data_IF_550585514023
#
_entry.id   IF_550585514023
#
_cell.length_a   1.000
_cell.length_b   1.000
_cell.length_c   1.000
_cell.angle_alpha   90.00
_cell.angle_beta   90.00
_cell.angle_gamma   90.00
#
_symmetry.space_group_name_H-M   'P 1'
#
loop_
_entity.id
_entity.type
_entity.pdbx_description
1 polymer ?
#
# COMPACT_ATOMS: atom_id res chain seq x y z
N UNK A 1 -18.28 6.43 -54.38
CA UNK A 1 -19.24 7.59 -53.83
C UNK A 1 -20.41 6.91 -53.16
N UNK A 2 -20.59 7.17 -52.18
CA UNK A 2 -22.08 7.20 -51.20
C UNK A 2 -21.78 7.83 -49.85
N UNK A 3 -22.11 8.99 -49.75
CA UNK A 3 -21.35 10.18 -48.69
C UNK A 3 -22.65 9.83 -47.25
N UNK A 4 -22.14 9.97 -46.46
CA UNK A 4 -23.01 10.46 -44.81
C UNK A 4 -23.73 9.55 -43.80
N UNK A 5 -23.42 9.15 -43.13
CA UNK A 5 -23.42 8.95 -41.86
C UNK A 5 -22.63 8.86 -41.09
N UNK A 6 -21.90 10.01 -40.26
CA UNK A 6 -21.12 9.86 -39.40
C UNK A 6 -21.74 9.69 -38.24
N UNK A 7 -21.98 8.39 -37.44
CA UNK A 7 -22.47 7.66 -36.67
C UNK A 7 -21.26 7.26 -35.71
N UNK A 8 -20.12 8.19 -34.97
CA UNK A 8 -19.31 7.63 -34.40
C UNK A 8 -19.50 7.91 -32.90
N UNK A 9 -19.96 6.43 -32.73
CA UNK A 9 -20.27 5.86 -30.91
C UNK A 9 -19.03 5.98 -30.15
N UNK A 10 -19.50 7.76 -29.52
CA UNK A 10 -18.39 7.18 -28.63
C UNK A 10 -18.43 6.36 -27.49
N UNK A 11 -17.42 5.66 -27.59
CA UNK A 11 -17.02 4.41 -26.70
C UNK A 11 -16.66 5.17 -25.28
N UNK A 12 -18.29 4.88 -24.44
CA UNK A 12 -17.98 5.33 -23.21
C UNK A 12 -16.84 4.33 -22.25
N UNK A 13 -16.68 5.09 -21.39
CA UNK A 13 -15.67 4.07 -20.15
C UNK A 13 -16.06 3.28 -19.21
N UNK A 14 -16.40 2.42 -19.51
CA UNK A 14 -16.79 1.29 -18.86
C UNK A 14 -15.96 0.77 -17.30
N UNK A 15 -17.17 0.63 -16.41
CA UNK A 15 -16.30 -0.32 -15.23
C UNK A 15 -15.66 -1.24 -15.73
N UNK A 16 -14.63 -1.58 -14.90
CA UNK A 16 -13.99 -3.03 -14.47
C UNK A 16 -13.87 -3.83 -13.28
N UNK A 17 -15.19 -4.70 -13.53
CA UNK A 17 -15.63 -5.47 -12.73
C UNK A 17 -13.88 -6.34 -12.19
N UNK A 18 -13.76 -6.52 -10.67
CA UNK A 18 -12.62 -7.34 -10.21
C UNK A 18 -13.38 -8.21 -9.62
N UNK A 19 -13.37 -9.28 -9.84
CA UNK A 19 -13.53 -10.96 -8.99
C UNK A 19 -12.71 -10.98 -8.00
N UNK A 20 -13.79 -10.63 -6.97
CA UNK A 20 -12.69 -11.53 -5.28
C UNK A 20 -13.28 -12.99 -4.91
N UNK A 21 -12.34 -13.94 -5.02
CA UNK A 21 -12.50 -15.10 -4.91
C UNK A 21 -12.58 -15.23 -3.71
N UNK A 22 -13.44 -15.30 -2.48
CA UNK A 22 -13.72 -15.46 -1.24
C UNK A 22 -12.69 -14.30 -0.60
N UNK A 23 -11.44 -14.29 -1.11
CA UNK A 23 -10.39 -13.11 -0.03
C UNK A 23 -10.91 -11.89 -0.53
N UNK A 24 -10.86 -10.87 0.26
CA UNK A 24 -10.74 -9.10 -0.13
C UNK A 24 -9.70 -8.82 -1.07
N UNK A 25 -8.97 -9.48 -1.59
CA UNK A 25 -8.19 -9.41 -2.24
C UNK A 25 -7.88 -9.76 -3.97
N UNK A 26 -7.27 -9.19 -4.95
CA UNK A 26 -7.21 -10.32 -6.13
C UNK A 26 -5.60 -9.81 -6.55
N UNK A 27 -4.44 -10.26 -7.21
CA UNK A 27 -3.41 -10.18 -7.93
C UNK A 27 -3.35 -10.25 -9.17
N UNK A 28 -3.02 -9.83 -10.08
CA UNK A 28 -2.63 -9.78 -11.81
C UNK A 28 -1.26 -9.36 -11.62
N UNK A 29 -0.78 -10.53 -12.60
CA UNK A 29 0.80 -10.06 -13.04
C UNK A 29 0.34 -10.25 -14.55
N UNK A 30 0.87 -8.78 -15.12
CA UNK A 30 0.58 -8.85 -16.43
C UNK A 30 1.56 -8.14 -17.22
N UNK A 31 1.50 -8.15 -18.64
CA UNK A 31 2.65 -7.55 -19.44
C UNK A 31 1.91 -6.61 -19.94
N UNK A 32 2.04 -5.41 -20.03
CA UNK A 32 1.69 -4.13 -20.47
C UNK A 32 2.15 -3.03 -21.26
N UNK A 33 1.91 -2.58 -22.44
CA UNK A 33 2.43 -1.25 -23.21
C UNK A 33 1.32 -0.60 -23.55
N UNK A 34 0.22 -0.93 -23.34
CA UNK A 34 -0.83 -0.04 -23.42
C UNK A 34 -1.97 -0.77 -22.76
N UNK A 35 -2.49 -0.24 -21.64
CA UNK A 35 -3.79 -0.95 -20.99
C UNK A 35 -4.97 0.55 -21.47
N UNK A 36 -6.68 -0.15 -21.48
CA UNK A 36 -7.62 1.07 -21.79
C UNK A 36 -7.54 1.60 -20.50
N UNK A 37 -8.23 2.96 -20.41
CA UNK A 37 -8.86 3.98 -19.77
C UNK A 37 -9.87 2.89 -19.14
N UNK A 38 -10.08 2.83 -17.71
CA UNK A 38 -10.75 2.29 -16.71
C UNK A 38 -10.93 2.37 -15.24
N UNK A 39 -12.34 2.18 -15.05
CA UNK A 39 -12.40 2.39 -13.39
C UNK A 39 -12.98 1.43 -12.38
N UNK A 40 -12.88 1.71 -10.78
CA UNK A 40 -13.62 0.54 -10.32
C UNK A 40 -14.32 0.73 -9.10
N UNK A 41 -15.15 0.56 -9.11
CA UNK A 41 -16.17 0.66 -7.49
C UNK A 41 -15.91 -0.18 -6.29
N UNK A 42 -15.67 0.56 -5.50
CA UNK A 42 -15.20 -0.16 -4.18
C UNK A 42 -14.02 -0.76 -3.78
N UNK A 43 -12.83 -0.53 -4.73
CA UNK A 43 -11.51 -1.17 -5.08
C UNK A 43 -10.67 0.24 -4.91
N UNK A 44 -9.53 -0.25 -3.73
CA UNK A 44 -8.37 0.56 -4.49
C UNK A 44 -7.33 -0.68 -5.07
N UNK A 45 -6.50 -0.14 -6.44
CA UNK A 45 -5.68 -0.91 -7.23
C UNK A 45 -3.90 0.05 -6.42
N UNK A 46 -3.16 -1.25 -6.67
CA UNK A 46 -1.68 -1.13 -6.61
C UNK A 46 -1.18 -1.45 -7.30
N UNK A 47 -0.82 -0.46 -8.21
CA UNK A 47 0.48 -0.80 -9.07
C UNK A 47 1.58 -1.06 -9.27
N UNK A 48 2.40 -2.37 -9.30
CA UNK A 48 4.27 -2.39 -9.36
C UNK A 48 4.51 -2.43 -10.60
N UNK A 49 5.88 -2.15 -10.88
CA UNK A 49 6.36 -2.44 -12.15
C UNK A 49 7.55 -3.13 -11.70
N UNK A 50 7.14 -4.71 -12.14
CA UNK A 50 8.61 -5.91 -12.01
C UNK A 50 9.26 -5.45 -12.79
N UNK A 51 8.99 -5.25 -14.12
CA UNK A 51 10.29 -4.78 -15.10
C UNK A 51 9.61 -4.00 -15.64
N UNK A 52 10.83 -3.21 -15.95
CA UNK A 52 10.07 -1.53 -17.01
C UNK A 52 9.65 -0.38 -16.44
N UNK A 53 8.68 0.80 -16.77
CA UNK A 53 8.35 1.70 -16.40
C UNK A 53 7.00 1.68 -16.65
N UNK A 54 6.39 2.43 -15.80
CA UNK A 54 4.96 2.75 -16.52
C UNK A 54 3.92 4.36 -15.88
N UNK A 55 3.78 4.67 -17.03
CA UNK A 55 3.18 5.84 -17.06
C UNK A 55 1.29 5.74 -16.85
N UNK A 56 1.12 6.49 -15.69
CA UNK A 56 0.28 6.46 -15.35
C UNK A 56 -0.79 7.78 -15.01
N UNK A 57 -1.69 8.00 -16.20
CA UNK A 57 -3.15 9.37 -15.72
C UNK A 57 -3.71 9.17 -15.03
N UNK A 58 -3.76 9.71 -13.64
CA UNK A 58 -4.87 9.35 -13.03
C UNK A 58 -5.42 10.79 -12.28
N UNK A 59 -6.97 11.00 -12.61
CA UNK A 59 -7.14 12.34 -12.14
C UNK A 59 -7.08 13.43 -13.19
N UNK A 60 -6.59 14.52 -12.25
CA UNK A 60 -5.48 15.43 -12.99
C UNK A 60 -3.88 15.17 -13.52
N UNK A 61 -3.74 14.21 -12.33
CA UNK A 61 -2.09 13.44 -12.09
C UNK A 61 -1.68 12.76 -13.40
N UNK A 62 0.09 12.79 -13.28
CA UNK A 62 0.82 12.27 -14.51
C UNK A 62 2.05 11.97 -13.96
N UNK A 63 2.16 10.01 -13.47
CA UNK A 63 3.07 9.84 -12.61
C UNK A 63 3.92 8.69 -13.30
N UNK A 64 5.09 8.52 -13.72
CA UNK A 64 5.95 7.64 -14.21
C UNK A 64 6.38 6.69 -12.71
N UNK A 65 6.10 6.01 -12.91
CA UNK A 65 6.30 4.83 -11.90
C UNK A 65 7.26 3.70 -12.31
N UNK A 66 8.68 3.84 -11.31
CA UNK A 66 9.89 2.65 -11.85
C UNK A 66 9.48 1.52 -11.23
N UNK A 67 10.65 1.12 -11.70
CA UNK A 67 10.85 -0.08 -10.56
C UNK A 67 11.23 -0.32 -9.34
N UNK A 68 10.42 -0.93 -8.77
CA UNK A 68 10.87 -0.96 -6.52
C UNK A 68 10.10 0.35 -6.46
N UNK A 69 9.13 0.64 -7.49
CA UNK A 69 7.68 1.13 -6.61
C UNK A 69 6.60 1.54 -7.14
N UNK A 70 5.63 2.11 -6.37
CA UNK A 70 4.37 1.53 -6.59
C UNK A 70 3.67 2.87 -6.66
N UNK A 71 2.36 2.63 -6.96
CA UNK A 71 1.10 3.48 -6.90
C UNK A 71 -0.29 3.28 -6.58
N UNK A 72 -0.76 3.89 -6.07
CA UNK A 72 -2.42 3.81 -6.10
C UNK A 72 -3.33 4.31 -6.64
N UNK A 73 -3.96 3.70 -7.11
CA UNK A 73 -5.01 4.05 -7.93
C UNK A 73 -6.48 3.96 -7.24
N UNK A 74 -6.94 4.87 -6.82
CA UNK A 74 -8.19 4.89 -5.55
C UNK A 74 -9.49 4.68 -6.11
N UNK A 75 -10.11 4.53 -5.36
CA UNK A 75 -11.74 4.28 -5.75
C UNK A 75 -12.31 5.30 -6.72
N UNK A 76 -13.18 4.76 -7.52
CA UNK A 76 -13.94 5.67 -8.45
C UNK A 76 -13.13 6.18 -9.26
N UNK A 77 -11.99 6.05 -9.55
CA UNK A 77 -10.96 6.99 -10.07
C UNK A 77 -10.42 6.72 -11.59
N UNK A 78 -11.00 7.28 -12.40
CA UNK A 78 -10.35 6.88 -14.02
C UNK A 78 -9.01 6.99 -14.11
N UNK A 79 -8.54 6.15 -14.90
CA UNK A 79 -6.87 5.47 -15.21
C UNK A 79 -6.70 5.35 -16.45
N UNK A 80 -5.33 5.45 -16.76
CA UNK A 80 -4.71 4.69 -17.23
C UNK A 80 -3.43 4.12 -17.46
N UNK A 81 -2.69 3.34 -18.19
CA UNK A 81 -1.29 2.72 -17.66
C UNK A 81 -1.00 2.39 -19.13
N UNK A 82 0.67 2.87 -19.49
CA UNK A 82 1.21 3.19 -20.95
C UNK A 82 2.91 3.08 -20.19
N UNK A 83 2.91 2.06 -21.20
CA UNK A 83 4.49 1.89 -21.07
C UNK A 83 5.38 2.08 -22.84
N UNK A 84 6.84 2.53 -22.60
CA UNK A 84 7.25 2.75 -23.87
C UNK A 84 7.82 1.68 -24.46
N UNK A 85 8.39 1.14 -23.91
CA UNK A 85 8.88 -0.59 -24.40
C UNK A 85 8.33 -1.51 -23.96
N UNK A 86 7.35 -1.89 -22.98
CA UNK A 86 6.02 -2.23 -22.00
C UNK A 86 6.84 -2.86 -21.05
N UNK A 87 6.13 -3.05 -19.82
CA UNK A 87 6.30 -3.37 -18.65
C UNK A 87 5.91 -4.86 -18.43
N UNK A 88 6.58 -5.69 -17.30
CA UNK A 88 5.61 -6.51 -16.48
C UNK A 88 4.86 -5.65 -14.98
N UNK A 89 3.94 -5.48 -14.70
CA UNK A 89 3.34 -4.98 -13.43
C UNK A 89 2.29 -5.93 -12.95
N UNK A 90 2.95 -6.28 -11.70
CA UNK A 90 1.76 -6.57 -10.57
C UNK A 90 0.56 -5.75 -9.95
N UNK A 91 -0.52 -6.32 -10.35
CA UNK A 91 -1.66 -5.28 -9.82
C UNK A 91 -2.41 -5.95 -8.97
N UNK A 92 -2.28 -5.32 -7.41
CA UNK A 92 -2.78 -5.66 -6.61
C UNK A 92 -4.08 -4.87 -6.52
N UNK A 93 -5.54 -5.46 -6.03
CA UNK A 93 -6.87 -5.08 -6.06
C UNK A 93 -6.97 -5.15 -4.86
N UNK A 94 -7.91 -4.35 -3.90
CA UNK A 94 -8.16 -4.40 -2.29
C UNK A 94 -9.90 -4.25 -2.77
N UNK A 95 -10.82 -5.18 -1.95
CA UNK A 95 -12.20 -4.55 -1.91
C UNK A 95 -12.17 -3.80 -0.44
N UNK A 96 -12.80 -2.74 -1.13
CA UNK A 96 -12.90 -1.61 0.11
C UNK A 96 -14.46 -2.20 1.29
N UNK A 97 -15.10 -2.88 0.96
CA UNK A 97 -16.37 -3.23 1.25
C UNK A 97 -16.21 -3.61 2.58
N UNK A 98 -14.96 -5.10 2.31
CA UNK A 98 -14.76 -6.16 3.27
C UNK A 98 -14.02 -4.93 4.59
N UNK A 99 -13.06 -4.14 4.58
CA UNK A 99 -12.49 -3.20 5.15
C UNK A 99 -13.19 -1.86 5.92
N UNK A 100 -15.02 -1.83 5.16
CA UNK A 100 -15.12 -0.90 6.29
C UNK A 100 -16.01 -1.08 7.27
N UNK A 101 -16.15 -2.17 7.72
CA UNK A 101 -16.41 -2.39 8.83
C UNK A 101 -15.40 -2.14 10.28
N UNK A 102 -14.06 -2.07 9.40
CA UNK A 102 -13.19 -1.47 10.51
C UNK A 102 -12.49 -0.54 10.20
N UNK A 103 -12.41 0.39 8.83
CA UNK A 103 -12.06 0.95 8.63
C UNK A 103 -13.43 2.48 8.07
N UNK A 104 -13.72 2.77 9.11
CA UNK A 104 -15.29 3.76 8.71
C UNK A 104 -14.39 4.61 8.13
N UNK A 105 -15.82 4.53 6.56
CA UNK A 105 -14.67 5.80 5.79
C UNK A 105 -13.79 5.79 4.66
N UNK A 106 -13.30 4.18 4.93
CA UNK A 106 -12.18 3.94 3.69
C UNK A 106 -12.48 4.36 2.20
N UNK A 107 -14.02 4.16 1.47
CA UNK A 107 -14.22 4.32 0.42
C UNK A 107 -13.93 5.42 0.09
N UNK A 108 -13.42 6.75 0.96
CA UNK A 108 -13.63 7.71 0.90
C UNK A 108 -12.49 8.72 1.37
N UNK A 109 -11.13 7.78 1.77
CA UNK A 109 -10.16 8.18 1.79
C UNK A 109 -9.73 8.27 0.71
N UNK A 110 -8.30 8.96 0.75
CA UNK A 110 -7.22 9.43 -0.79
C UNK A 110 -5.72 8.93 -0.24
N UNK A 111 -5.50 7.61 -0.87
CA UNK A 111 -4.06 6.82 -0.85
C UNK A 111 -3.21 7.49 -1.81
N UNK A 112 -2.01 7.44 -1.06
CA UNK A 112 -1.02 7.85 -2.35
C UNK A 112 0.11 7.56 -1.56
N UNK A 113 1.07 6.96 -2.91
CA UNK A 113 2.49 6.85 -2.17
C UNK A 113 4.07 7.88 -2.83
N UNK A 114 3.63 9.01 -3.29
CA UNK A 114 4.39 9.92 -3.78
C UNK A 114 3.27 11.12 -3.63
N UNK A 115 4.32 12.77 -3.49
CA UNK A 115 3.82 13.89 -3.76
C UNK A 115 3.31 14.44 -4.64
N UNK A 116 2.04 15.01 -4.91
CA UNK A 116 1.34 15.66 -5.38
C UNK A 116 1.89 16.14 -6.74
N UNK A 117 1.12 16.54 -8.34
CA UNK A 117 1.45 17.10 -8.61
C UNK A 117 1.37 18.58 -8.67
N UNK A 118 2.51 19.83 -9.21
CA UNK A 118 2.40 21.26 -9.08
C UNK A 118 2.39 21.34 -10.75
N UNK A 119 0.85 22.02 -11.21
CA UNK A 119 0.87 22.64 -12.10
C UNK A 119 0.73 21.70 -13.44
N UNK A 120 0.20 20.45 -13.29
CA UNK A 120 -0.04 19.54 -14.65
C UNK A 120 1.29 19.08 -14.71
N UNK A 121 2.62 19.26 -14.23
CA UNK A 121 3.91 18.73 -14.51
C UNK A 121 3.71 16.72 -14.29
N UNK A 122 4.41 16.07 -15.11
CA UNK A 122 4.63 15.02 -14.67
C UNK A 122 5.42 14.76 -13.28
N UNK A 123 5.27 13.58 -12.47
CA UNK A 123 5.58 13.21 -11.66
C UNK A 123 6.75 12.17 -11.31
N UNK A 124 7.31 11.82 -10.58
CA UNK A 124 7.82 10.74 -10.90
C UNK A 124 7.57 10.05 -9.33
N UNK A 125 7.72 8.71 -9.18
CA UNK A 125 6.55 7.96 -7.91
C UNK A 125 7.84 8.18 -6.56
N UNK A 126 9.02 8.60 -6.86
CA UNK A 126 10.27 8.75 -5.83
C UNK A 126 10.05 9.86 -5.16
N UNK A 127 8.93 11.41 -6.00
CA UNK A 127 8.80 12.38 -5.44
C UNK A 127 8.72 12.38 -3.59
N UNK A 128 9.08 11.58 -2.84
CA UNK A 128 8.30 11.91 -1.57
C UNK A 128 9.09 12.35 -0.75
N UNK A 129 9.01 12.83 0.67
CA UNK A 129 9.96 13.24 1.69
C UNK A 129 11.02 11.87 2.14
N UNK A 130 12.22 11.99 2.19
CA UNK A 130 12.96 10.87 2.50
C UNK A 130 12.59 10.09 4.04
N UNK A 131 12.26 10.54 5.07
CA UNK A 131 11.80 10.32 6.23
C UNK A 131 10.41 9.53 5.60
N UNK A 132 9.76 9.34 5.04
CA UNK A 132 9.14 7.72 4.50
C UNK A 132 9.36 7.14 3.60
N UNK A 133 10.82 6.95 3.39
CA UNK A 133 11.61 5.93 2.48
C UNK A 133 11.38 4.47 3.27
N UNK A 134 11.50 4.63 4.77
CA UNK A 134 11.02 3.15 5.49
C UNK A 134 9.73 3.11 5.69
N UNK A 135 9.14 3.44 5.58
CA UNK A 135 7.41 3.52 5.75
C UNK A 135 6.99 2.43 4.41
N UNK A 136 7.50 3.42 3.23
CA UNK A 136 7.18 2.82 2.01
C UNK A 136 8.07 1.47 1.71
N UNK A 137 9.67 1.50 1.73
CA UNK A 137 9.63 0.12 1.95
C UNK A 137 9.00 -0.85 2.48
N UNK A 138 9.08 -0.86 3.90
CA UNK A 138 7.99 -1.89 4.57
C UNK A 138 6.98 -1.98 3.92
N UNK A 139 5.98 -1.16 3.25
CA UNK A 139 4.88 -1.52 2.83
C UNK A 139 5.13 -2.27 1.70
N UNK A 140 6.11 -1.73 0.28
CA UNK A 140 6.42 -2.52 -0.48
C UNK A 140 6.82 -3.87 -0.20
N UNK A 141 7.29 -4.36 0.79
CA UNK A 141 7.78 -6.00 1.25
C UNK A 141 6.55 -6.84 1.89
N UNK A 142 5.69 -5.90 2.20
CA UNK A 142 4.18 -6.93 2.52
C UNK A 142 3.75 -6.30 0.92
N UNK A 143 2.99 -6.03 0.03
CA UNK A 143 2.65 -5.92 -1.16
C UNK A 143 3.82 -7.58 -1.71
N UNK A 144 5.19 -7.51 -1.54
CA UNK A 144 5.61 -8.31 -2.15
C UNK A 144 5.43 -9.99 -1.90
N UNK A 145 5.26 -9.64 -0.31
CA UNK A 145 4.65 -11.19 0.22
C UNK A 145 3.26 -11.33 -0.20
N UNK A 146 2.41 -11.02 -0.27
CA UNK A 146 1.09 -11.05 -0.93
C UNK A 146 1.26 -11.37 -2.15
N UNK A 147 2.37 -11.04 -3.20
CA UNK A 147 2.17 -11.63 -4.83
C UNK A 147 3.32 -12.55 -4.63
N UNK A 148 3.95 -13.44 -3.85
CA UNK A 148 4.56 -14.40 -4.02
C UNK A 148 3.94 -15.69 -3.35
N UNK A 149 2.77 -15.28 -2.37
CA UNK A 149 1.67 -15.97 -1.84
C UNK A 149 0.59 -16.55 -2.59
N UNK A 150 0.39 -16.03 -3.58
CA UNK A 150 -0.84 -15.62 -4.47
C UNK A 150 -0.13 -16.70 -5.42
N UNK A 151 0.70 -16.11 -6.16
CA UNK A 151 1.54 -17.18 -7.28
C UNK A 151 2.32 -18.36 -7.19
N UNK A 152 2.30 -18.81 -5.76
CA UNK A 152 3.03 -20.28 -5.32
C UNK A 152 1.74 -21.21 -4.87
N UNK A 153 0.40 -20.57 -5.28
CA UNK A 153 -0.61 -21.33 -5.84
C UNK A 153 -0.90 -22.25 -4.63
N UNK A 154 -0.46 -21.86 -3.07
CA UNK A 154 -1.16 -23.02 -1.93
C UNK A 154 -1.74 -22.13 -1.22
N UNK A 155 -2.97 -23.26 -0.84
CA UNK A 155 -3.99 -22.57 -0.04
C UNK A 155 -3.74 -22.48 1.32
N UNK A 156 -2.92 -23.22 1.41
CA UNK A 156 -2.46 -23.14 3.08
C UNK A 156 -1.74 -21.97 3.50
N UNK A 157 -1.90 -20.88 2.55
CA UNK A 157 -1.08 -19.62 2.28
C UNK A 157 -2.35 -18.75 2.45
N UNK A 158 -3.29 -19.25 1.82
CA UNK A 158 -4.20 -18.00 2.32
C UNK A 158 -4.44 -17.08 3.96
N UNK A 159 -4.55 -17.55 5.09
CA UNK A 159 -4.06 -16.94 6.07
C UNK A 159 -3.25 -15.81 6.18
N UNK A 160 -1.88 -16.63 5.51
CA UNK A 160 -0.60 -15.38 5.55
C UNK A 160 -1.00 -14.48 4.53
N UNK A 161 -1.75 -14.68 3.41
CA UNK A 161 -2.53 -13.34 2.40
C UNK A 161 -2.81 -12.69 3.48
N UNK A 162 -4.49 -12.99 4.00
CA UNK A 162 -4.93 -12.07 4.65
C UNK A 162 -4.43 -11.46 5.71
N UNK A 163 -3.56 -12.08 6.63
CA UNK A 163 -2.65 -10.84 7.48
C UNK A 163 -1.85 -9.85 6.59
N UNK A 164 -1.20 -9.99 5.77
CA UNK A 164 -0.20 -9.37 4.70
C UNK A 164 -1.52 -8.09 4.60
N UNK A 165 -2.43 -8.82 4.01
CA UNK A 165 -3.64 -7.36 3.11
C UNK A 165 -4.18 -6.71 4.76
N UNK A 166 -4.36 -7.16 5.52
CA UNK A 166 -4.98 -6.88 7.09
C UNK A 166 -3.72 -5.36 7.58
N UNK A 167 -2.48 -5.89 7.46
CA UNK A 167 -1.66 -4.86 7.48
C UNK A 167 -0.86 -3.99 6.32
N UNK A 168 -1.49 -4.24 4.85
CA UNK A 168 -1.35 -3.17 3.86
C UNK A 168 -1.99 -2.44 4.35
N UNK A 169 -4.03 -2.99 4.22
CA UNK A 169 -4.65 -1.51 4.85
C UNK A 169 -4.54 -0.61 6.08
N UNK A 170 -4.18 -1.38 6.68
CA UNK A 170 -3.68 -0.70 8.38
C UNK A 170 -2.51 0.77 7.48
N UNK A 171 -1.39 -0.13 7.17
CA UNK A 171 -0.58 1.07 6.70
C UNK A 171 -1.11 2.34 5.64
N UNK A 172 -2.28 1.86 4.67
CA UNK A 172 -2.77 2.46 4.00
C UNK A 172 -3.49 3.63 4.27
N UNK A 173 -3.91 3.15 5.84
CA UNK A 173 -4.87 4.02 6.77
C UNK A 173 -4.02 4.55 7.53
N UNK A 174 -3.10 4.72 7.68
CA UNK A 174 -2.36 5.52 8.58
C UNK A 174 -0.91 5.99 7.96
N UNK A 175 -0.25 5.72 7.31
CA UNK A 175 1.14 5.84 6.65
C UNK A 175 0.66 6.90 5.66
N UNK A 176 -0.03 6.23 4.34
CA UNK A 176 -0.26 6.58 3.15
C UNK A 176 -1.85 7.47 2.79
N UNK A 177 -2.41 7.65 3.61
CA UNK A 177 -3.67 8.61 3.49
C UNK A 177 -3.21 10.13 3.44
N UNK A 178 -3.28 10.84 1.97
CA UNK A 178 -2.70 11.59 1.65
C UNK A 178 -2.87 12.56 2.94
N UNK A 179 -3.44 13.44 3.86
CA UNK A 179 -3.35 14.24 5.07
C UNK A 179 -2.38 14.14 5.36
N UNK A 180 -1.95 12.67 6.03
CA UNK A 180 -1.04 12.34 6.68
C UNK A 180 0.19 11.97 6.25
N UNK A 181 0.54 11.63 5.28
CA UNK A 181 1.45 11.55 3.65
C UNK A 181 2.13 12.75 3.84
N UNK A 182 0.97 13.79 3.53
CA UNK A 182 1.80 15.08 3.76
C UNK A 182 2.49 15.82 4.30
N UNK A 183 2.20 14.77 5.35
CA UNK A 183 2.44 16.01 6.66
C UNK A 183 3.74 15.09 7.28
N UNK A 184 4.30 15.57 8.30
CA UNK A 184 5.64 15.17 9.01
C UNK A 184 5.03 15.06 10.44
N UNK A 185 3.83 15.35 11.11
CA UNK A 185 3.40 15.64 12.07
C UNK A 185 1.78 14.77 12.18
N UNK A 186 1.63 14.05 13.08
CA UNK A 186 0.78 13.01 13.41
C UNK A 186 -1.17 13.55 13.73
N UNK A 187 -1.51 13.39 12.59
CA UNK A 187 -2.61 14.44 13.07
C UNK A 187 -3.91 13.35 14.01
N UNK A 188 -4.15 14.10 14.89
CA UNK A 188 -5.21 13.41 16.08
C UNK A 188 -6.14 12.81 15.10
N UNK A 189 -6.59 11.42 15.78
CA UNK A 189 -7.61 10.33 14.92
C UNK A 189 -8.93 11.11 15.27
N UNK A 190 -9.59 11.24 15.71
CA UNK A 190 -10.83 12.77 15.76
C UNK A 190 -10.82 13.52 14.96
N UNK A 191 -9.44 14.16 14.50
CA UNK A 191 -9.79 15.20 13.28
C UNK A 191 -9.76 14.59 12.32
N UNK A 192 -8.92 13.42 12.10
CA UNK A 192 -8.85 13.11 10.96
C UNK A 192 -10.50 12.35 10.54
N UNK A 193 -11.14 11.45 11.65
CA UNK A 193 -12.33 11.07 11.61
C UNK A 193 -13.44 12.34 11.15
N UNK A 194 -13.23 12.95 11.82
CA UNK A 194 -14.20 14.26 11.72
C UNK A 194 -13.53 14.76 9.23
N UNK A 195 -12.91 14.94 9.54
CA UNK A 195 -12.66 15.06 8.03
C UNK A 195 -13.25 14.30 6.96
N UNK A 196 -12.84 12.90 7.30
CA UNK A 196 -13.57 11.76 6.57
C UNK A 196 -14.98 11.88 6.40
N UNK A 197 -15.65 12.06 7.59
CA UNK A 197 -17.33 12.22 7.95
C UNK A 197 -17.49 13.31 6.37
N UNK A 198 -17.12 14.77 6.86
CA UNK A 198 -17.69 15.94 6.23
C UNK A 198 -17.08 15.56 4.54
N UNK A 199 -15.83 15.07 3.97
CA UNK A 199 -15.33 14.50 2.53
C UNK A 199 -16.88 13.73 2.20
N UNK A 200 -17.01 12.67 3.07
CA UNK A 200 -18.27 11.94 2.53
C UNK A 200 -19.55 12.60 1.77
N UNK A 201 -20.02 13.47 3.36
CA UNK A 201 -20.80 14.03 2.97
C UNK A 201 -21.31 14.75 1.71
N UNK A 202 -19.70 15.56 1.72
CA UNK A 202 -19.44 16.33 0.30
C UNK A 202 -19.87 15.33 -1.20
N UNK A 203 -19.08 13.87 -1.29
CA UNK A 203 -19.06 13.09 -1.97
C UNK A 203 -20.82 12.47 -2.17
N UNK A 204 -21.20 12.93 -1.00
CA UNK A 204 -22.72 11.56 -1.31
C UNK A 204 -23.92 13.01 -1.21
N UNK A 205 -23.62 14.09 -1.79
CA UNK A 205 -24.27 15.22 -1.94
C UNK A 205 -24.23 16.19 -3.21
N UNK A 206 -23.06 15.54 -3.83
CA UNK A 206 -22.00 16.24 -5.12
C UNK A 206 -23.25 17.12 -6.27
N UNK A 207 -24.27 16.64 -6.20
CA UNK A 207 -25.39 16.91 -7.38
C UNK A 207 -26.19 18.01 -6.48
N UNK A 208 -26.00 18.42 -4.77
CA UNK A 208 -27.15 19.19 -4.37
C UNK A 208 -25.89 20.17 -4.06
N UNK A 209 -26.44 21.23 -3.79
CA UNK A 209 -26.05 23.00 -3.11
C UNK A 209 -25.36 22.46 -1.72
N UNK A 210 -24.38 22.47 -1.45
CA UNK A 210 -23.07 22.00 -0.23
C UNK A 210 -22.69 23.60 -0.02
N UNK A 211 -23.20 23.82 1.50
CA UNK A 211 -23.09 25.06 2.01
C UNK A 211 -22.43 24.44 3.51
N UNK A 212 -21.57 25.74 4.10
CA UNK A 212 -20.86 25.26 5.66
C UNK A 212 -21.66 25.43 6.19
N UNK A 213 -23.19 25.87 6.42
CA UNK A 213 -24.09 25.72 7.25
C UNK A 213 -24.57 24.35 7.27
N UNK A 214 -24.43 23.38 6.18
CA UNK A 214 -24.56 22.31 6.60
C UNK A 214 -23.77 21.35 7.51
N UNK A 215 -22.40 21.73 7.09
CA UNK A 215 -21.43 20.95 7.51
C UNK A 215 -20.81 21.14 9.52
N UNK A 216 -21.37 22.53 9.55
CA UNK A 216 -21.71 22.74 11.22
C UNK A 216 -22.37 22.49 11.53
N UNK A 217 -23.64 22.57 10.93
CA UNK A 217 -24.95 21.70 11.81
C UNK A 217 -24.59 20.29 11.91
N UNK A 218 -24.08 19.54 10.72
CA UNK A 218 -23.99 18.00 10.78
C UNK A 218 -22.84 17.82 12.00
N UNK A 219 -21.82 18.33 11.89
CA UNK A 219 -20.89 17.80 13.08
C UNK A 219 -21.00 19.02 14.08
N UNK A 220 -22.16 19.51 14.65
CA UNK A 220 -22.55 19.75 15.77
C UNK A 220 -21.12 21.03 16.05
N UNK A 221 -20.22 21.98 15.46
CA UNK A 221 -19.55 22.89 15.74
C UNK A 221 -19.97 24.34 14.99
N UNK A 222 -19.31 25.22 15.97
CA UNK A 222 -19.95 26.69 15.17
C UNK A 222 -18.40 26.64 13.71
N UNK A 223 -19.29 27.70 12.84
CA UNK A 223 -18.51 28.09 11.90
C UNK A 223 -17.13 28.73 12.34
N UNK A 224 -16.47 29.14 13.13
CA UNK A 224 -15.33 29.73 13.82
C UNK A 224 -14.61 28.45 13.88
N UNK A 225 -15.10 27.29 14.40
CA UNK A 225 -14.39 26.32 14.79
C UNK A 225 -13.83 25.76 13.21
N UNK A 226 -15.01 25.43 13.26
CA UNK A 226 -14.77 24.74 11.40
C UNK A 226 -13.56 25.40 10.75
N UNK A 227 -13.43 26.67 10.76
CA UNK A 227 -12.62 27.41 9.50
C UNK A 227 -11.51 27.27 10.40
N UNK A 228 -10.71 27.05 11.63
CA UNK A 228 -9.60 26.87 12.32
C UNK A 228 -9.25 25.02 12.07
N UNK A 229 -10.40 24.63 12.00
CA UNK A 229 -10.17 22.99 12.12
C UNK A 229 -9.75 22.54 10.11
N UNK A 230 -10.54 23.26 9.67
CA UNK A 230 -9.87 22.73 8.04
C UNK A 230 -9.05 23.81 8.12
N UNK A 231 -8.44 24.60 8.40
CA UNK A 231 -7.42 25.61 8.01
C UNK A 231 -5.98 24.62 8.21
N UNK A 232 -6.02 24.18 9.94
CA UNK A 232 -5.37 23.25 10.17
C UNK A 232 -4.83 22.14 9.39
N UNK A 233 -5.94 21.16 9.05
CA UNK A 233 -6.12 20.52 7.73
C UNK A 233 -5.97 20.27 6.13
N UNK A 234 -5.86 21.34 6.20
CA UNK A 234 -6.00 21.57 4.18
C UNK A 234 -5.70 22.79 4.03
N UNK A 235 -4.58 22.16 3.29
CA UNK A 235 -4.15 23.99 2.31
C UNK A 235 -5.01 24.61 1.74
N UNK A 236 -5.91 23.77 1.03
CA UNK A 236 -7.27 24.75 0.33
C UNK A 236 -8.34 25.14 1.35
N UNK A 237 -9.24 26.16 0.92
CA UNK A 237 -10.73 26.50 1.84
C UNK A 237 -11.54 24.92 1.17
N UNK A 238 -12.72 25.28 2.20
CA UNK A 238 -13.55 24.50 2.37
C UNK A 238 -14.38 24.48 0.51
N UNK A 239 -14.60 25.64 0.13
CA UNK A 239 -15.22 25.91 -1.51
C UNK A 239 -14.46 25.43 -2.06
N UNK A 240 -12.86 25.36 -2.27
CA UNK A 240 -11.84 24.82 -3.41
C UNK A 240 -12.15 23.32 -3.37
N UNK A 241 -12.23 22.92 -1.87
CA UNK A 241 -12.52 21.40 -1.67
C UNK A 241 -13.68 20.83 -2.32
N UNK A 242 -15.15 21.75 -2.10
CA UNK A 242 -16.25 21.43 -2.94
C UNK A 242 -16.08 21.25 -4.63
N UNK A 243 -15.43 22.34 -4.99
CA UNK A 243 -15.10 22.41 -6.66
C UNK A 243 -14.50 21.40 -7.13
N UNK A 244 -13.35 21.08 -6.40
CA UNK A 244 -12.20 20.12 -6.82
C UNK A 244 -12.95 18.48 -6.67
N UNK A 245 -13.69 18.22 -6.00
CA UNK A 245 -14.49 16.93 -6.14
C UNK A 245 -15.35 16.91 -7.08
N UNK A 246 -15.89 18.11 -7.25
CA UNK A 246 -17.16 18.39 -8.34
C UNK A 246 -16.40 18.45 -9.58
N UNK A 247 -15.00 18.77 -10.14
CA UNK A 247 -14.37 18.50 -10.87
C UNK A 247 -14.12 17.27 -11.28
N UNK A 248 -13.33 16.46 -10.36
CA UNK A 248 -13.34 15.10 -10.41
C UNK A 248 -14.40 14.30 -10.77
N UNK A 249 -15.74 14.39 -10.50
CA UNK A 249 -17.23 14.07 -10.67
C UNK A 249 -16.91 14.11 -11.85
N UNK A 250 -17.02 15.14 -12.65
CA UNK A 250 -17.08 16.03 -13.56
C UNK A 250 -16.01 15.50 -14.64
N UNK A 251 -15.16 14.40 -14.44
CA UNK A 251 -14.31 13.95 -15.45
C UNK A 251 -15.16 12.67 -15.63
N UNK A 252 -15.64 11.89 -14.27
CA UNK A 252 -16.11 11.02 -14.20
C UNK A 252 -17.59 10.86 -15.63
N UNK A 253 -18.47 11.60 -15.23
CA UNK A 253 -19.56 11.93 -15.67
C UNK A 253 -19.50 11.93 -17.88
N UNK A 254 -18.21 13.26 -17.81
CA UNK A 254 -18.12 13.30 -18.91
C UNK A 254 -17.29 12.05 -19.79
N UNK A 255 -16.78 10.82 -19.38
CA UNK A 255 -15.85 10.04 -19.74
C UNK A 255 -16.89 8.95 -19.91
N UNK A 256 -17.94 8.59 -18.81
CA UNK A 256 -18.82 7.43 -18.66
C UNK A 256 -20.44 7.43 -18.74
N UNK A 257 -20.71 8.53 -19.64
CA UNK A 257 -21.96 9.20 -19.72
C UNK A 257 -22.02 9.84 -21.29
N UNK A 258 -23.48 10.29 -22.20
CA UNK A 258 -23.25 10.96 -22.69
C UNK A 258 -23.52 12.18 -22.81
N UNK A 259 -23.60 12.93 -21.87
CA UNK A 259 -24.26 14.34 -21.35
C UNK A 259 -23.13 15.19 -21.77
N UNK A 260 -23.48 16.22 -22.46
CA UNK A 260 -23.29 17.39 -22.71
C UNK A 260 -22.39 18.29 -21.49
N UNK A 261 -21.53 19.07 -21.81
CA UNK A 261 -20.92 19.91 -21.14
C UNK A 261 -21.69 20.93 -20.07
N UNK A 262 -23.23 21.15 -20.81
CA UNK A 262 -23.86 22.31 -20.25
C UNK A 262 -24.81 21.57 -19.24
N UNK A 263 -25.31 20.30 -19.44
CA UNK A 263 -26.17 19.13 -18.27
C UNK A 263 -25.10 18.74 -17.23
N UNK A 264 -23.77 18.72 -17.60
CA UNK A 264 -22.63 18.20 -16.41
C UNK A 264 -22.26 19.52 -15.59
N UNK A 265 -22.61 20.98 -15.50
CA UNK A 265 -22.35 21.64 -14.64
C UNK A 265 -23.59 22.17 -14.35
N UNK A 266 -24.69 21.39 -14.62
CA UNK A 266 -26.16 22.28 -13.96
C UNK A 266 -26.41 21.07 -13.10
N UNK A 267 -26.10 19.27 -13.50
CA UNK A 267 -25.99 18.31 -12.22
C UNK A 267 -24.82 18.49 -11.18
N UNK A 268 -23.86 19.35 -11.78
CA UNK A 268 -22.95 19.14 -10.37
C UNK A 268 -22.78 20.92 -9.64
N UNK A 269 -24.25 21.60 -9.76
CA UNK A 269 -24.66 22.65 -9.13
C UNK A 269 -23.12 23.85 -9.47
N UNK A 270 -23.18 23.75 -10.29
CA UNK A 270 -21.78 25.19 -11.03
C UNK A 270 -22.83 26.09 -10.99
N UNK A 271 -22.09 27.63 -10.42
CA UNK A 271 -23.21 28.65 -10.87
C UNK A 271 -23.26 28.80 -12.79
N UNK A 272 -22.92 28.48 -13.13
CA UNK A 272 -22.42 28.97 -15.01
C UNK A 272 -21.41 27.98 -15.44
N UNK A 273 -21.67 27.74 -16.46
CA UNK A 273 -20.43 26.66 -17.71
C UNK A 273 -19.03 27.25 -17.30
N UNK A 274 -19.31 28.71 -17.22
CA UNK A 274 -17.76 29.58 -17.49
C UNK A 274 -17.34 29.19 -16.37
N UNK A 275 -17.83 29.05 -15.31
CA UNK A 275 -17.06 28.82 -13.55
C UNK A 275 -16.87 27.53 -13.77
N UNK A 276 -17.42 26.50 -14.23
CA UNK A 276 -17.16 25.30 -14.68
C UNK A 276 -16.04 24.84 -15.30
N UNK A 277 -15.83 25.64 -16.30
CA UNK A 277 -14.26 25.63 -17.38
C UNK A 277 -13.34 26.70 -16.78
N UNK A 278 -13.65 26.70 -15.97
CA UNK A 278 -12.11 27.74 -15.48
C UNK A 278 -11.55 26.47 -14.22
N UNK A 279 -12.40 26.15 -13.25
CA UNK A 279 -12.10 25.03 -12.78
C UNK A 279 -11.64 23.33 -13.14
N UNK A 280 -12.03 23.09 -14.05
CA UNK A 280 -11.63 21.82 -14.64
C UNK A 280 -10.25 22.33 -15.19
N UNK A 281 -9.65 23.67 -16.10
CA UNK A 281 -9.00 23.92 -16.44
C UNK A 281 -7.96 23.91 -15.56
N UNK A 282 -8.26 24.87 -14.58
CA UNK A 282 -7.08 25.17 -13.58
C UNK A 282 -6.57 23.29 -12.65
N UNK A 283 -7.23 23.00 -12.69
CA UNK A 283 -6.74 21.24 -12.10
C UNK A 283 -6.19 20.10 -13.15
N UNK A 284 -7.02 20.35 -14.38
CA UNK A 284 -6.84 19.18 -15.51
C UNK A 284 -5.81 20.29 -17.36
N UNK A 285 -5.65 21.44 -16.35
CA UNK A 285 -4.38 22.11 -17.79
C UNK A 285 -5.18 22.76 -18.76
N UNK A 286 -6.74 21.66 -19.20
CA UNK A 286 -7.42 21.80 -20.26
C UNK A 286 -8.23 21.89 -20.29
N UNK A 287 -9.63 22.06 -20.94
CA UNK A 287 -11.07 22.28 -21.18
C UNK A 287 -11.54 20.67 -20.97
N UNK A 288 -12.44 20.89 -20.38
CA UNK A 288 -13.32 19.11 -20.33
C UNK A 288 -13.23 18.74 -22.01
N UNK A 289 -13.97 19.25 -22.64
CA UNK A 289 -14.22 18.70 -24.46
C UNK A 289 -12.50 18.06 -24.59
N UNK A 290 -11.51 19.11 -24.74
CA UNK A 290 -10.79 18.81 -25.38
C UNK A 290 -9.56 17.37 -24.34
N UNK A 291 -9.92 17.06 -23.02
CA UNK A 291 -10.16 16.16 -22.17
C UNK A 291 -10.33 14.81 -23.14
N UNK A 292 -11.74 14.92 -22.92
CA UNK A 292 -12.77 14.22 -23.60
C UNK A 292 -11.93 13.52 -25.07
N UNK A 293 -12.14 14.72 -25.88
CA UNK A 293 -11.16 14.35 -27.09
C UNK A 293 -9.63 13.50 -27.28
N UNK A 294 -8.96 13.98 -26.15
CA UNK A 294 -7.51 12.85 -25.48
C UNK A 294 -7.76 11.63 -25.14
N UNK A 295 -8.77 11.03 -24.35
CA UNK A 295 -9.19 9.98 -23.64
C UNK A 295 -9.38 9.38 -24.72
N UNK A 296 -10.37 9.22 -25.74
CA UNK A 296 -11.54 8.64 -26.87
C UNK A 296 -10.29 8.59 -27.53
N UNK A 297 -9.01 9.60 -27.86
CA UNK A 297 -8.34 9.09 -28.78
C UNK A 297 -7.45 8.33 -28.54
N UNK A 298 -6.54 8.51 -27.06
CA UNK A 298 -5.97 7.16 -26.23
C UNK A 298 -6.72 5.86 -26.77
N UNK A 299 -7.62 5.77 -26.06
CA UNK A 299 -9.03 4.45 -26.57
C UNK A 299 -8.92 3.91 -28.11
N UNK A 300 -8.94 4.26 -28.96
CA UNK A 300 -8.56 4.41 -30.77
C UNK A 300 -7.73 3.43 -30.65
N UNK A 301 -6.38 3.56 -29.84
CA UNK A 301 -5.48 2.81 -30.08
C UNK A 301 -5.45 1.85 -30.27
N UNK A 302 -3.65 1.03 -30.52
CA UNK A 302 -4.19 -0.70 -29.86
C UNK A 302 -3.92 -0.96 -28.45
N UNK A 303 -4.82 -1.36 -27.59
CA UNK A 303 -4.80 -2.42 -26.62
C UNK A 303 -3.50 -3.38 -26.86
N UNK A 304 -2.22 -2.91 -26.01
CA UNK A 304 -1.41 -4.19 -25.81
C UNK A 304 -1.02 -4.64 -24.45
N UNK A 305 -1.96 -5.38 -24.02
CA UNK A 305 -2.01 -6.02 -22.80
C UNK A 305 -2.10 -7.21 -22.61
N UNK A 306 -1.34 -8.39 -21.53
CA UNK A 306 -2.05 -9.72 -21.31
C UNK A 306 -1.74 -10.36 -20.10
N UNK A 307 -2.48 -10.93 -19.40
CA UNK A 307 -2.20 -11.52 -18.39
C UNK A 307 -0.79 -12.43 -18.61
N UNK A 308 0.56 -12.38 -17.71
CA UNK A 308 0.82 -13.34 -17.64
C UNK A 308 0.65 -14.95 -17.24
N UNK A 309 1.18 -16.29 -17.64
CA UNK A 309 1.23 -17.17 -17.52
C UNK A 309 1.56 -17.45 -15.87
N UNK A 310 1.12 -18.32 -15.05
CA UNK A 310 1.65 -18.07 -13.65
C UNK A 310 3.20 -18.99 -13.52
N UNK A 311 3.34 -19.74 -14.59
CA UNK A 311 5.18 -20.12 -14.51
C UNK A 311 5.83 -19.06 -14.88
N UNK A 312 5.46 -18.73 -16.25
CA UNK A 312 6.45 -17.05 -16.28
C UNK A 312 6.22 -16.09 -15.25
N UNK A 313 5.18 -15.86 -14.43
CA UNK A 313 4.77 -14.78 -13.70
C UNK A 313 6.09 -14.94 -12.45
N UNK A 314 5.80 -16.65 -11.96
CA UNK A 314 6.90 -17.11 -11.00
C UNK A 314 8.29 -17.07 -11.30
N UNK A 315 8.60 -17.22 -12.38
CA UNK A 315 10.11 -17.40 -12.67
C UNK A 315 10.43 -15.29 -12.69
N UNK A 316 9.73 -14.74 -13.60
CA UNK A 316 9.92 -13.20 -13.26
C UNK A 316 10.30 -12.46 -11.88
N UNK A 317 9.34 -12.90 -10.82
CA UNK A 317 9.67 -12.49 -9.64
C UNK A 317 10.51 -12.92 -8.70
N UNK A 318 10.07 -14.67 -9.01
CA UNK A 318 11.78 -14.82 -8.17
C UNK A 318 13.29 -14.49 -8.79
N UNK A 319 13.41 -13.80 -10.00
CA UNK A 319 14.26 -12.71 -10.70
C UNK A 319 14.36 -11.81 -9.86
N UNK A 320 13.01 -10.99 -10.10
CA UNK A 320 13.15 -9.76 -9.19
C UNK A 320 13.38 -9.35 -7.91
N UNK A 321 12.89 -10.17 -7.10
CA UNK A 321 13.27 -10.75 -5.86
C UNK A 321 14.60 -11.04 -5.74
N UNK A 322 15.24 -12.06 -6.55
CA UNK A 322 16.93 -12.20 -6.52
C UNK A 322 17.29 -11.27 -6.90
N UNK A 323 17.06 -10.14 -7.82
CA UNK A 323 17.99 -9.33 -8.18
C UNK A 323 17.77 -8.35 -7.24
N UNK A 324 16.42 -8.22 -6.54
CA UNK A 324 16.95 -6.91 -5.25
C UNK A 324 17.31 -7.79 -3.87
N UNK A 325 17.38 -8.70 -4.16
CA UNK A 325 18.66 -9.47 -3.26
C UNK A 325 20.04 -9.55 -3.19
N UNK A 326 20.14 -8.93 -4.48
CA UNK A 326 21.81 -9.09 -4.61
C UNK A 326 22.49 -7.76 -5.38
N UNK A 327 21.75 -6.77 -5.34
CA UNK A 327 22.55 -5.40 -5.72
C UNK A 327 22.87 -4.91 -3.99
N UNK A 328 23.88 -4.53 -4.15
CA UNK A 328 24.71 -4.15 -3.10
C UNK A 328 24.35 -2.65 -1.92
N UNK A 329 23.14 -2.79 -2.28
CA UNK A 329 22.13 -1.95 -2.04
C UNK A 329 20.74 -2.29 -1.17
N UNK A 330 20.74 -2.49 0.09
CA UNK A 330 19.60 -3.05 0.39
C UNK A 330 18.56 -4.56 0.47
N UNK A 331 19.64 -5.18 1.34
CA UNK A 331 19.01 -6.30 1.67
C UNK A 331 17.30 -6.98 1.89
N UNK A 332 17.00 -7.38 0.85
CA UNK A 332 15.52 -8.52 0.63
C UNK A 332 15.79 -9.72 0.30
N UNK A 333 15.04 -10.69 0.78
CA UNK A 333 14.82 -11.77 -0.37
C UNK A 333 16.83 -12.98 -0.45
N UNK A 334 16.46 -13.89 0.80
CA UNK A 334 15.99 -15.60 0.80
C UNK A 334 15.57 -15.73 1.44
N UNK A 335 14.51 -16.13 1.58
CA UNK A 335 13.31 -16.99 1.55
C UNK A 335 13.00 -17.85 0.58
N UNK A 336 13.71 -18.58 0.09
CA UNK A 336 13.59 -19.10 -1.19
C UNK A 336 12.33 -19.80 -1.27
N UNK A 337 11.66 -20.09 -2.42
CA UNK A 337 10.49 -20.98 -2.39
C UNK A 337 10.65 -22.33 -2.03
N UNK A 338 12.16 -22.64 -1.69
CA UNK A 338 12.65 -24.11 -1.07
C UNK A 338 12.37 -24.10 0.52
N UNK A 339 12.79 -22.96 1.36
CA UNK A 339 12.65 -22.81 2.67
C UNK A 339 11.03 -22.67 3.05
N UNK A 340 10.37 -22.22 2.46
CA UNK A 340 8.99 -22.52 2.40
C UNK A 340 8.18 -23.68 2.15
N UNK A 341 8.77 -24.41 1.11
CA UNK A 341 8.48 -25.84 0.38
C UNK A 341 8.89 -26.84 1.87
N UNK A 342 10.23 -26.48 2.63
CA UNK A 342 11.36 -27.32 3.33
C UNK A 342 9.73 -26.91 4.73
N UNK A 343 9.65 -25.87 5.21
CA UNK A 343 8.70 -25.46 6.15
C UNK A 343 7.57 -26.72 5.86
N UNK A 344 6.98 -26.21 4.99
CA UNK A 344 5.55 -27.01 4.74
C UNK A 344 5.99 -28.42 4.38
N UNK A 345 7.08 -28.94 3.80
CA UNK A 345 7.49 -30.59 3.80
C UNK A 345 7.15 -30.72 5.36
N UNK A 346 8.30 -29.97 6.10
CA UNK A 346 8.57 -30.94 7.80
C UNK A 346 7.21 -30.50 7.96
N UNK A 347 6.09 -29.74 8.14
CA UNK A 347 4.65 -29.76 9.00
C UNK A 347 3.65 -30.80 8.10
N UNK A 348 3.65 -30.56 6.56
CA UNK A 348 2.95 -31.83 5.55
C UNK A 348 3.31 -33.53 5.94
N UNK A 349 4.67 -33.98 6.85
CA UNK A 349 5.53 -35.07 7.67
C UNK A 349 5.00 -34.74 8.84
N UNK A 350 4.34 -34.01 9.24
CA UNK A 350 4.00 -34.11 10.63
C UNK A 350 2.14 -34.23 11.12
N UNK A 351 1.65 -34.14 9.54
CA UNK A 351 0.09 -34.13 9.86
C UNK A 351 -0.02 -35.74 10.41
N UNK A 352 0.78 -36.37 10.49
CA UNK A 352 0.64 -38.24 10.86
C UNK A 352 1.26 -38.57 12.15
N UNK A 353 2.20 -37.41 12.82
CA UNK A 353 2.80 -37.65 14.36
C UNK A 353 2.23 -36.95 14.96
N UNK A 354 1.53 -37.09 15.85
CA UNK A 354 1.45 -36.42 17.31
C UNK A 354 2.49 -36.06 18.31
N UNK A 355 3.78 -34.82 17.26
CA UNK A 355 4.69 -34.54 19.00
C UNK A 355 3.93 -34.10 19.72
N UNK A 356 3.75 -34.93 20.78
CA UNK A 356 3.20 -34.55 22.04
C UNK A 356 4.96 -33.32 22.75
N UNK A 357 4.81 -32.38 22.24
CA UNK A 357 4.97 -30.97 22.87
C UNK A 357 4.47 -29.87 21.91
N UNK A 358 4.78 -28.69 22.37
CA UNK A 358 4.35 -27.13 22.20
C UNK A 358 5.68 -27.16 20.67
N UNK A 359 5.18 -27.40 19.82
CA UNK A 359 6.23 -26.90 18.78
C UNK A 359 6.99 -25.45 18.76
N UNK A 360 8.01 -25.39 18.76
CA UNK A 360 8.70 -23.96 18.44
C UNK A 360 9.35 -23.77 17.51
N UNK A 361 9.43 -22.45 16.88
CA UNK A 361 10.48 -21.90 15.77
C UNK A 361 11.57 -21.15 16.30
N UNK A 362 12.53 -21.33 16.57
CA UNK A 362 13.94 -20.92 16.79
C UNK A 362 14.59 -19.37 15.91
N UNK A 363 14.21 -18.35 15.87
CA UNK A 363 14.46 -17.16 14.92
C UNK A 363 16.07 -16.82 15.91
N UNK A 364 16.76 -17.42 14.81
CA UNK A 364 18.56 -16.92 15.28
C UNK A 364 18.49 -15.37 14.43
N UNK A 365 18.35 -14.44 15.11
CA UNK A 365 18.30 -12.89 14.84
C UNK A 365 19.34 -12.61 13.90
N UNK A 366 20.67 -12.83 14.20
CA UNK A 366 22.20 -12.92 13.66
C UNK A 366 22.44 -13.53 12.48
N UNK A 367 21.72 -14.35 12.16
CA UNK A 367 22.32 -15.10 10.89
C UNK A 367 21.52 -14.50 9.79
N UNK A 368 20.45 -13.02 9.97
CA UNK A 368 19.50 -12.35 9.07
C UNK A 368 20.69 -11.17 9.23
N UNK A 369 21.57 -10.65 9.47
CA UNK A 369 22.19 -9.34 9.36
C UNK A 369 23.48 -9.49 8.95
N UNK A 370 23.45 -9.01 7.91
CA UNK A 370 25.09 -8.56 7.46
C UNK A 370 25.46 -7.39 8.28
N UNK A 371 27.03 -7.33 7.68
CA UNK A 371 27.59 -6.06 8.39
C UNK A 371 28.90 -5.83 7.70
N UNK A 372 28.79 -5.00 6.63
CA UNK A 372 29.58 -4.14 5.56
C UNK A 372 30.04 -3.16 5.57
N UNK A 373 31.19 -2.38 5.57
CA UNK A 373 32.22 -1.17 5.72
C UNK A 373 31.24 -0.19 6.88
N UNK A 374 31.14 -0.94 7.94
CA UNK A 374 30.61 -0.04 9.49
C UNK A 374 28.77 0.09 8.92
N UNK A 375 27.85 -0.56 8.30
CA UNK A 375 27.16 -0.78 8.00
C UNK A 375 26.23 -1.70 8.20
N UNK A 376 24.98 -1.65 9.40
CA UNK A 376 24.76 -3.01 9.49
C UNK A 376 23.10 -3.09 8.70
N UNK A 377 22.96 -4.03 8.29
CA UNK A 377 21.84 -4.58 7.39
C UNK A 377 21.08 -5.76 8.03
N UNK A 378 19.65 -5.49 8.49
CA UNK A 378 19.20 -6.60 8.29
C UNK A 378 17.78 -7.21 7.42
N UNK A 379 18.00 -8.72 7.51
CA UNK A 379 17.28 -8.95 6.61
C UNK A 379 15.28 -8.89 7.23
N UNK A 380 14.60 -8.08 7.42
CA UNK A 380 13.85 -7.85 7.41
C UNK A 380 12.71 -8.89 7.35
N UNK A 381 12.32 -9.12 6.01
CA UNK A 381 11.12 -9.71 5.02
C UNK A 381 11.54 -11.25 5.70
N UNK A 382 12.36 -11.62 6.03
CA UNK A 382 12.59 -13.29 6.63
C UNK A 382 12.37 -13.08 7.61
N UNK A 383 12.54 -12.09 8.77
CA UNK A 383 12.17 -12.10 10.01
C UNK A 383 10.54 -12.15 10.81
N UNK A 384 9.84 -11.64 9.47
CA UNK A 384 8.93 -10.70 9.49
C UNK A 384 7.87 -12.42 8.94
N UNK A 385 8.44 -13.13 7.99
CA UNK A 385 7.95 -14.37 7.71
C UNK A 385 8.02 -15.02 8.20
N UNK A 386 8.75 -15.51 9.37
CA UNK A 386 9.41 -16.16 10.39
C UNK A 386 8.22 -16.06 11.86
N UNK A 387 8.06 -14.82 12.27
CA UNK A 387 7.40 -14.78 12.68
C UNK A 387 5.68 -14.62 12.90
N UNK A 388 5.80 -14.27 11.54
CA UNK A 388 4.15 -14.69 11.18
C UNK A 388 4.04 -16.17 10.89
N UNK A 389 4.38 -16.85 10.67
CA UNK A 389 4.70 -18.53 10.04
C UNK A 389 3.96 -18.98 11.65
N UNK A 390 5.01 -18.51 12.58
CA UNK A 390 4.47 -19.06 14.15
C UNK A 390 3.41 -18.40 14.66
N UNK A 391 3.05 -16.98 14.21
CA UNK A 391 1.71 -16.70 14.72
C UNK A 391 0.67 -17.17 14.03
N UNK A 392 0.84 -17.60 12.69
CA UNK A 392 -0.93 -17.83 11.94
C UNK A 392 -0.94 -19.72 12.30
N UNK A 393 0.55 -20.71 12.36
CA UNK A 393 0.34 -21.66 12.88
C UNK A 393 -0.03 -21.95 14.14
N UNK A 394 0.32 -20.94 15.01
CA UNK A 394 -0.45 -21.13 16.54
C UNK A 394 1.20 -21.95 17.14
N UNK A 395 2.56 -21.95 17.09
CA UNK A 395 3.63 -22.11 17.43
C UNK A 395 3.93 -21.37 18.44
N UNK A 396 5.12 -21.77 18.75
CA UNK A 396 6.13 -21.08 19.63
C UNK A 396 7.03 -20.03 18.88
N UNK A 397 7.46 -19.37 19.40
CA UNK A 397 8.50 -18.63 18.47
C UNK A 397 9.56 -18.38 20.12
N UNK A 398 10.68 -18.94 19.71
CA UNK A 398 11.97 -18.52 20.06
C UNK A 398 13.10 -17.68 19.68
N UNK A 399 13.34 -16.30 20.36
CA UNK A 399 14.13 -15.62 19.68
C UNK A 399 15.91 -15.93 20.00
N UNK A 400 16.72 -16.19 19.57
CA UNK A 400 17.72 -16.77 20.02
C UNK A 400 18.56 -15.57 19.88
N UNK A 401 19.10 -15.27 20.86
CA UNK A 401 20.27 -13.89 21.39
C UNK A 401 21.82 -14.22 21.47
N UNK A 402 22.16 -14.54 20.24
CA UNK A 402 23.92 -14.64 20.68
C UNK A 402 24.57 -13.99 20.86
N UNK A 403 24.82 -13.97 22.12
CA UNK A 403 26.19 -12.78 22.43
C UNK A 403 27.19 -12.64 22.30
N UNK A 404 27.79 -13.89 21.85
CA UNK A 404 29.38 -13.61 20.98
C UNK A 404 29.19 -13.39 19.78
N UNK A 405 28.57 -13.10 19.32
CA UNK A 405 28.62 -11.87 18.14
C UNK A 405 29.41 -10.92 18.19
N UNK A 406 30.03 -11.12 16.90
CA UNK A 406 31.62 -10.24 17.11
C UNK A 406 32.07 -8.91 17.21
N UNK A 407 31.08 -8.05 16.84
CA UNK A 407 30.25 -6.41 16.97
C UNK A 407 29.62 -6.24 18.08
N UNK A 408 30.34 -6.02 19.22
CA UNK A 408 29.34 -5.65 20.46
C UNK A 408 28.50 -4.16 20.42
N UNK A 409 28.83 -3.12 19.28
CA UNK A 409 28.24 -2.53 19.51
C UNK A 409 27.08 -1.92 18.76
N UNK A 410 27.19 -2.73 17.55
CA UNK A 410 26.32 -3.35 16.73
C UNK A 410 25.55 -3.91 17.06
N UNK A 411 25.53 -5.02 17.92
CA UNK A 411 24.52 -6.05 18.94
C UNK A 411 22.94 -5.15 19.51
N UNK A 412 23.45 -3.91 19.87
CA UNK A 412 22.40 -3.39 20.62
C UNK A 412 21.33 -2.40 20.02
N UNK A 413 22.18 -2.28 18.90
CA UNK A 413 20.90 -1.21 18.10
C UNK A 413 20.87 -2.07 17.41
N UNK A 414 20.70 -3.08 16.54
CA UNK A 414 20.58 -4.46 15.96
C UNK A 414 18.97 -5.02 16.82
N UNK A 415 19.56 -5.41 17.98
CA UNK A 415 18.02 -5.86 18.77
C UNK A 415 17.24 -4.46 19.15
N UNK A 416 17.49 -3.73 19.43
CA UNK A 416 16.68 -2.16 19.34
C UNK A 416 15.86 -2.33 18.30
N UNK A 417 16.31 -2.12 17.30
CA UNK A 417 15.93 -2.15 15.70
C UNK A 417 15.09 -3.68 15.70
N UNK A 418 14.97 -4.50 16.30
CA UNK A 418 14.22 -5.77 15.94
C UNK A 418 12.96 -5.57 16.71
N UNK A 419 13.29 -4.89 17.83
CA UNK A 419 12.10 -4.59 18.82
C UNK A 419 11.17 -3.54 18.17
N UNK A 420 11.83 -2.84 17.53
CA UNK A 420 10.97 -1.48 17.06
C UNK A 420 10.35 -2.30 15.94
N UNK A 421 11.26 -3.17 14.94
CA UNK A 421 10.34 -3.58 13.73
C UNK A 421 9.45 -4.45 14.50
N UNK A 422 9.43 -5.48 15.36
CA UNK A 422 8.33 -6.42 15.82
C UNK A 422 7.28 -5.81 16.62
N UNK A 423 7.28 -4.67 17.14
CA UNK A 423 6.10 -3.81 17.76
C UNK A 423 5.62 -3.09 16.38
N UNK A 424 6.36 -2.44 15.55
CA UNK A 424 5.54 -1.90 14.52
C UNK A 424 4.31 -3.13 13.65
N UNK A 425 5.19 -4.05 13.50
CA UNK A 425 4.74 -5.05 12.90
C UNK A 425 3.31 -6.05 13.90
N UNK A 426 3.10 -6.20 14.92
CA UNK A 426 2.73 -7.43 15.53
C UNK A 426 1.84 -6.43 16.69
N UNK A 427 1.02 -7.09 17.22
CA UNK A 427 0.52 -6.45 18.65
C UNK A 427 1.44 -7.35 19.64
N UNK A 428 1.87 -6.46 21.23
CA UNK A 428 2.28 -7.00 22.09
C UNK A 428 1.54 -7.97 22.66
N UNK A 429 0.51 -8.78 22.35
CA UNK A 429 0.10 -9.60 22.51
C UNK A 429 0.75 -11.48 22.10
N UNK A 430 0.88 -10.63 20.66
CA UNK A 430 2.11 -11.73 20.11
C UNK A 430 3.13 -11.55 20.63
N UNK A 431 4.05 -10.67 20.70
CA UNK A 431 5.40 -10.58 21.24
C UNK A 431 5.57 -11.17 22.47
N UNK A 432 4.64 -10.57 23.80
CA UNK A 432 4.91 -11.03 24.75
C UNK A 432 4.86 -13.02 25.08
N UNK A 433 4.68 -13.21 23.89
CA UNK A 433 4.57 -15.09 24.17
C UNK A 433 5.79 -15.62 23.91
N UNK A 434 6.66 -14.61 23.24
CA UNK A 434 8.14 -15.33 23.05
C UNK A 434 8.91 -15.53 23.66
N UNK A 435 9.42 -17.10 23.36
CA UNK A 435 10.79 -17.21 24.45
C UNK A 435 11.94 -16.42 23.99
N UNK A 436 13.05 -15.93 25.17
CA UNK A 436 14.40 -15.49 24.41
C UNK A 436 15.30 -16.03 25.12
N UNK A 437 15.91 -16.83 24.07
CA UNK A 437 16.92 -17.71 24.25
C UNK A 437 18.63 -16.76 24.69
N UNK A 438 18.94 -17.10 25.33
CA UNK A 438 20.25 -15.94 25.54
C UNK A 438 22.10 -16.79 25.62
N UNK A 439 22.07 -17.24 24.21
CA UNK A 439 23.19 -18.00 24.82
C UNK A 439 24.57 -16.59 24.34
N UNK A 440 25.43 -16.98 25.55
CA UNK A 440 26.48 -16.56 25.89
C UNK A 440 28.26 -17.70 26.44
N UNK A 441 29.07 -17.15 26.48
CA UNK A 441 30.71 -18.00 26.70
C UNK A 441 31.36 -17.19 28.07
N UNK A 442 32.84 -17.93 28.10
CA UNK A 442 33.18 -16.55 29.11
C UNK A 442 33.73 -15.84 28.72
N UNK A 443 33.66 -14.87 27.40
CA UNK A 443 34.17 -13.72 27.18
C UNK A 443 33.08 -12.64 26.99
N UNK A 444 31.73 -12.60 27.29
CA UNK A 444 30.89 -11.83 27.01
C UNK A 444 30.69 -11.70 29.18
N UNK A 445 31.10 -10.34 29.42
CA UNK A 445 30.28 -9.72 30.73
C UNK A 445 29.00 -9.75 31.25
N UNK A 446 29.05 -10.35 32.55
CA UNK A 446 27.73 -10.19 33.02
C UNK A 446 26.70 -9.13 33.10
N UNK A 447 27.30 -8.12 33.07
CA UNK A 447 26.70 -6.81 32.84
C UNK A 447 26.11 -6.49 31.50
N UNK A 448 27.29 -7.31 30.50
CA UNK A 448 26.39 -7.09 29.30
C UNK A 448 25.04 -7.70 28.90
N UNK A 449 25.37 -8.91 29.63
CA UNK A 449 23.50 -9.88 29.60
C UNK A 449 22.62 -9.15 30.22
N UNK A 450 22.87 -8.51 31.29
CA UNK A 450 21.68 -7.90 31.97
C UNK A 450 21.41 -6.51 31.03
N UNK A 451 22.35 -5.61 30.77
CA UNK A 451 21.72 -4.66 29.78
C UNK A 451 20.65 -5.23 28.68
N UNK A 452 21.01 -6.73 28.04
CA UNK A 452 20.13 -7.22 26.92
C UNK A 452 18.88 -7.65 27.72
N UNK A 453 18.86 -8.31 28.74
CA UNK A 453 17.52 -8.32 29.72
C UNK A 453 16.85 -7.29 29.53
N UNK A 454 17.54 -6.14 30.35
CA UNK A 454 16.65 -5.01 30.46
C UNK A 454 16.14 -4.46 28.92
N UNK A 455 16.88 -4.60 28.08
CA UNK A 455 16.29 -4.13 26.84
C UNK A 455 15.24 -4.87 26.11
N UNK A 456 14.76 -5.86 26.54
CA UNK A 456 13.99 -6.87 26.33
C UNK A 456 12.63 -6.88 27.50
N UNK A 457 13.26 -6.29 28.31
CA UNK A 457 12.06 -6.63 29.25
C UNK A 457 11.59 -4.93 29.32
N UNK A 458 12.25 -4.00 28.72
CA UNK A 458 12.00 -2.66 28.24
C UNK A 458 10.78 -2.24 27.22
N UNK A 459 10.69 -3.57 26.23
CA UNK A 459 10.10 -3.58 25.34
C UNK A 459 9.16 -4.58 25.35
N UNK A 460 9.34 -5.25 26.29
CA UNK A 460 8.29 -7.00 26.41
C UNK A 460 7.60 -6.99 27.78
N UNK A 461 6.35 -7.14 28.56
CA UNK A 461 6.09 -7.14 29.50
C UNK A 461 6.18 -8.16 30.12
N UNK A 462 6.14 -9.35 29.36
CA UNK A 462 5.58 -10.87 29.97
C UNK A 462 7.07 -11.81 29.08
N UNK A 463 8.21 -11.24 28.99
CA UNK A 463 9.47 -11.90 28.42
C UNK A 463 9.62 -13.26 28.95
N UNK A 464 9.78 -14.15 28.71
CA UNK A 464 10.26 -15.53 29.02
C UNK A 464 11.65 -15.49 28.89
N UNK A 465 12.73 -15.73 29.65
CA UNK A 465 14.06 -15.93 29.42
C UNK A 465 14.26 -17.05 29.83
N UNK A 466 15.20 -17.66 29.04
CA UNK A 466 16.50 -19.36 28.80
C UNK A 466 17.54 -19.04 28.61
N UNK A 467 18.39 -19.44 29.29
CA UNK A 467 20.25 -18.96 29.59
C UNK A 467 20.76 -20.44 29.01
N UNK A 468 21.48 -19.99 27.98
CA UNK A 468 22.54 -21.45 27.65
C UNK A 468 24.27 -20.62 27.94
N UNK A 469 24.73 -21.24 28.51
CA UNK A 469 26.23 -21.14 28.91
C UNK A 469 27.02 -21.95 27.76
N UNK A 470 27.88 -21.87 26.57
CA UNK A 470 28.71 -22.64 25.56
C UNK A 470 29.93 -22.60 26.32
N UNK A 471 30.41 -23.93 26.64
CA UNK A 471 31.88 -24.05 26.75
C UNK A 471 32.68 -24.09 25.91
#
# INVERSE_FOLDING_TARGET
MNSNNYNKNKTLIKKVEVPFKDVPFSVKIQAIKRYPIHWHEDVTEILIPIKGTIYIATNYERILVKEKDFVFINNRSLHFIESSEGAIVASIHLNLNYFEKKYENIKYMYFRSNMYSKMHKEIESDNYNLNKRSHKQMFMNKLIGVIINTISNNKSLDKISYFYIEKIVESMVSDFNWLQFSRTNSIKKENLDRYYRIVKYIKNNITKKITLDDITSMEYISKNYFSHFWKELCDFSFTERVNFEKVVESEFMLLTTNMNIVSIAEELRFSDTKYYYNHFKRWYGCTPLRHRKRCYSFMKLDMEYHLLPEDQAAEIIDDYINYHSATPYEDLFTFTKDNYTAIERLFSLNEGFSINGNMSIVLDLFKYVNVENGSTKINWHIIFQIILISYVRNLGLTVKIDCTFTDKIDFIDILGKFFQFSLFHFDNSIIDKWDYFIKYDESVSIDYIKNIKTLVSNNVDKATFKYYFEF
#
